data_IF_787432759783
#
_entry.id   IF_787432759783
#
_cell.length_a   1.000
_cell.length_b   1.000
_cell.length_c   1.000
_cell.angle_alpha   90.00
_cell.angle_beta   90.00
_cell.angle_gamma   90.00
#
_symmetry.space_group_name_H-M   'P 1'
#
loop_
_entity.id
_entity.type
_entity.pdbx_description
1 polymer ?
#
# COMPACT_ATOMS: atom_id res chain seq x y z
N UNK A 1 -7.41 -51.18 0.18
CA UNK A 1 -6.69 -49.94 1.93
C UNK A 1 -6.05 -48.96 0.74
N UNK A 2 -7.05 -48.03 0.20
CA UNK A 2 -6.88 -47.15 -0.39
C UNK A 2 -6.21 -46.01 0.31
N UNK A 3 -4.39 -45.67 0.12
CA UNK A 3 -3.85 -44.88 0.43
C UNK A 3 -4.57 -43.04 0.68
N UNK A 4 -5.75 -42.37 1.15
CA UNK A 4 -6.00 -41.45 1.25
C UNK A 4 -4.38 -40.68 1.34
N UNK A 5 -4.16 -39.63 -0.12
CA UNK A 5 -2.87 -38.93 -0.17
C UNK A 5 -3.18 -37.87 0.75
N UNK A 6 -2.48 -37.45 2.11
CA UNK A 6 -2.37 -36.84 2.49
C UNK A 6 -2.30 -35.11 1.77
N UNK A 7 -3.43 -34.43 1.77
CA UNK A 7 -2.87 -33.11 1.19
C UNK A 7 -1.96 -32.44 1.96
N UNK A 8 -0.88 -32.28 1.37
CA UNK A 8 0.32 -31.47 2.14
C UNK A 8 -0.18 -30.00 2.04
N UNK A 9 -0.72 -29.31 3.13
CA UNK A 9 -0.93 -28.33 3.09
C UNK A 9 0.29 -27.33 3.18
N UNK A 10 0.28 -26.75 2.36
CA UNK A 10 1.26 -26.15 2.23
C UNK A 10 1.44 -25.15 3.06
N UNK A 11 1.97 -25.35 3.99
CA UNK A 11 2.66 -24.12 5.52
C UNK A 11 3.41 -23.52 4.83
N UNK A 12 2.26 -22.12 3.64
CA UNK A 12 2.79 -20.51 3.65
C UNK A 12 3.76 -20.01 4.64
N UNK A 13 4.95 -20.67 5.20
CA UNK A 13 5.63 -20.80 6.38
C UNK A 13 5.36 -19.21 6.51
N UNK A 14 4.59 -19.17 8.02
CA UNK A 14 4.31 -17.82 8.65
C UNK A 14 5.46 -16.75 8.11
N UNK A 15 4.97 -15.89 7.08
CA UNK A 15 5.93 -14.80 6.87
C UNK A 15 5.62 -13.54 7.44
N UNK A 16 6.36 -13.84 8.50
CA UNK A 16 5.87 -13.03 10.43
C UNK A 16 6.26 -11.81 9.62
N UNK A 17 5.01 -11.16 9.55
CA UNK A 17 4.91 -9.46 9.16
C UNK A 17 5.16 -8.75 10.32
N UNK A 18 5.88 -8.23 10.47
CA UNK A 18 6.42 -7.41 11.71
C UNK A 18 6.08 -5.84 11.42
N UNK A 19 6.15 -5.13 12.61
CA UNK A 19 5.48 -3.82 12.40
C UNK A 19 6.42 -2.89 11.37
N UNK A 20 8.22 -2.80 11.97
CA UNK A 20 8.73 -2.49 11.52
C UNK A 20 9.26 -2.76 9.66
N UNK A 21 8.79 -4.00 9.36
CA UNK A 21 8.65 -4.55 7.79
C UNK A 21 7.30 -3.83 7.00
N UNK A 22 6.50 -3.76 7.83
CA UNK A 22 5.06 -2.69 7.43
C UNK A 22 5.30 -1.28 6.88
N UNK A 23 6.18 -0.89 8.00
CA UNK A 23 6.52 0.75 8.07
C UNK A 23 7.45 1.13 6.66
N UNK A 24 8.55 0.18 6.57
CA UNK A 24 9.33 -0.08 5.87
C UNK A 24 8.74 0.16 4.10
N UNK A 25 8.13 -0.98 4.25
CA UNK A 25 7.24 -1.33 2.87
C UNK A 25 6.30 0.52 2.73
N UNK A 26 5.39 0.78 2.97
CA UNK A 26 4.65 1.92 3.49
C UNK A 26 5.38 3.23 2.83
N UNK A 27 6.36 3.43 3.50
CA UNK A 27 7.63 4.01 3.21
C UNK A 27 8.19 4.23 2.41
N UNK A 28 8.72 2.64 1.62
CA UNK A 28 8.70 2.66 -0.42
C UNK A 28 8.05 3.18 -0.78
N UNK A 29 6.85 2.57 -0.44
CA UNK A 29 5.56 2.71 -1.79
C UNK A 29 5.50 4.06 -1.84
N UNK A 30 5.51 5.53 -0.59
CA UNK A 30 5.47 6.54 -0.54
C UNK A 30 6.29 6.77 -1.46
N UNK A 31 7.52 7.23 -1.39
CA UNK A 31 8.70 7.48 -2.43
C UNK A 31 8.14 7.49 -4.02
N UNK A 32 7.80 5.68 -3.92
CA UNK A 32 7.46 5.56 -5.33
C UNK A 32 6.67 6.15 -5.66
N UNK A 33 5.13 6.34 -5.02
CA UNK A 33 4.55 7.49 -5.19
C UNK A 33 4.96 9.35 -5.66
N UNK A 34 5.71 9.81 -4.81
CA UNK A 34 6.22 10.90 -4.83
C UNK A 34 6.76 11.18 -6.16
N UNK A 35 7.77 10.09 -6.08
CA UNK A 35 8.39 10.23 -7.68
C UNK A 35 7.81 9.60 -9.03
N UNK A 36 6.89 9.28 -8.67
CA UNK A 36 5.75 9.41 -9.68
C UNK A 36 6.27 7.91 -10.67
N UNK A 37 6.83 6.78 -9.97
CA UNK A 37 7.30 5.88 -10.63
C UNK A 37 6.37 4.65 -10.32
N UNK A 38 5.60 4.99 -9.51
CA UNK A 38 4.63 3.55 -9.40
C UNK A 38 2.97 4.18 -9.50
N UNK A 39 2.05 3.64 -10.06
CA UNK A 39 1.32 3.80 -10.90
C UNK A 39 0.44 3.98 -9.03
N UNK A 40 -0.61 5.07 -9.40
CA UNK A 40 -2.10 5.80 -8.03
C UNK A 40 -2.34 4.74 -7.60
N UNK A 41 -3.19 3.72 -9.16
CA UNK A 41 -4.36 2.46 -8.39
C UNK A 41 -3.27 1.32 -8.09
N UNK A 42 -2.36 1.08 -8.37
CA UNK A 42 -1.50 0.33 -8.12
C UNK A 42 -0.81 0.12 -6.43
N UNK A 43 -0.85 1.63 -6.18
CA UNK A 43 -0.05 2.27 -4.51
C UNK A 43 -1.48 2.05 -3.58
N UNK A 44 -2.63 2.37 -4.57
CA UNK A 44 -3.54 2.40 -3.19
C UNK A 44 -4.22 0.92 -2.94
N UNK A 45 -4.18 -0.32 -3.81
CA UNK A 45 -4.12 -1.26 -4.09
C UNK A 45 -2.97 -1.66 -2.70
N UNK A 46 -1.62 -1.63 -3.01
CA UNK A 46 -0.68 -2.20 -2.13
C UNK A 46 -1.09 -1.37 -0.79
N UNK A 47 -1.49 -0.28 -0.48
CA UNK A 47 -1.76 0.45 1.00
C UNK A 47 -2.57 0.16 1.71
N UNK A 48 -4.13 -0.32 0.79
CA UNK A 48 -4.95 -1.13 1.34
C UNK A 48 -4.87 -2.75 1.99
N UNK A 49 -3.42 -3.50 1.23
CA UNK A 49 -3.01 -4.57 1.68
C UNK A 49 -2.32 -4.78 2.68
N UNK A 50 -1.68 -3.22 3.08
CA UNK A 50 -0.45 -3.05 4.27
C UNK A 50 -1.09 -2.76 5.46
N UNK A 51 -2.56 -1.83 5.00
CA UNK A 51 -3.33 -1.83 6.74
C UNK A 51 -4.02 -3.23 6.49
N UNK A 52 -4.35 -4.04 6.07
CA UNK A 52 -4.75 -5.46 6.57
C UNK A 52 -4.16 -6.04 7.42
N UNK A 53 -3.32 -6.38 6.98
CA UNK A 53 -2.08 -6.59 7.62
C UNK A 53 -1.77 -5.89 8.91
N UNK A 54 -1.46 -4.92 9.07
CA UNK A 54 -1.66 -3.84 10.40
C UNK A 54 -2.56 -3.97 11.22
N UNK A 55 -4.05 -4.05 10.81
CA UNK A 55 -5.17 -4.75 11.55
C UNK A 55 -4.60 -5.96 12.04
N UNK A 56 -4.50 -7.23 11.65
CA UNK A 56 -3.87 -8.39 11.89
C UNK A 56 -2.82 -8.42 13.03
N UNK A 57 -1.84 -7.85 12.85
CA UNK A 57 -1.03 -7.69 13.52
C UNK A 57 -1.55 -6.96 15.04
N UNK A 58 -1.99 -5.93 14.77
CA UNK A 58 -3.34 -5.51 15.92
C UNK A 58 -4.17 -6.11 16.59
N UNK A 59 -5.16 -7.08 16.21
CA UNK A 59 -5.48 -7.83 16.78
C UNK A 59 -5.20 -9.03 16.87
N UNK A 60 -3.68 -9.64 16.39
CA UNK A 60 -3.13 -10.95 16.98
C UNK A 60 -2.22 -10.37 18.50
N UNK A 61 -2.73 -8.79 18.79
CA UNK A 61 -1.76 -8.40 19.64
C UNK A 61 -0.20 -8.59 20.41
N UNK A 62 0.34 -8.43 18.78
CA UNK A 62 1.73 -8.39 18.58
C UNK A 62 2.70 -7.07 18.22
N UNK A 63 1.90 -5.85 18.58
CA UNK A 63 2.42 -4.69 18.33
C UNK A 63 2.18 -4.15 19.52
N UNK A 64 3.19 -2.93 19.65
CA UNK A 64 2.79 -2.45 20.90
C UNK A 64 1.86 -1.11 20.48
N UNK A 65 1.27 -0.66 21.43
CA UNK A 65 0.35 0.71 21.18
C UNK A 65 1.98 1.85 19.99
N UNK A 66 2.85 1.97 19.99
CA UNK A 66 3.99 2.99 19.34
C UNK A 66 4.26 2.42 18.15
N UNK A 67 4.07 1.23 17.84
CA UNK A 67 4.24 0.33 16.77
C UNK A 67 2.78 0.95 15.55
N UNK A 68 2.08 0.70 16.38
CA UNK A 68 0.63 0.63 16.24
C UNK A 68 0.47 2.60 15.32
N UNK A 69 0.62 3.17 15.99
CA UNK A 69 0.54 4.52 16.04
C UNK A 69 1.88 4.83 14.53
N UNK A 70 2.71 4.96 15.04
CA UNK A 70 3.93 5.13 13.60
C UNK A 70 3.29 4.19 12.18
N UNK A 71 2.63 3.11 12.59
CA UNK A 71 2.42 2.00 11.15
C UNK A 71 0.81 3.21 10.55
N UNK A 72 0.08 3.85 11.39
CA UNK A 72 -1.52 4.62 11.49
C UNK A 72 -0.70 6.15 10.52
N UNK A 73 0.77 6.46 11.40
CA UNK A 73 1.55 7.62 10.27
C UNK A 73 1.59 7.97 9.29
N UNK A 74 2.41 6.22 9.14
CA UNK A 74 2.94 5.81 7.46
C UNK A 74 1.67 5.71 6.61
N UNK A 75 0.89 4.88 6.55
CA UNK A 75 -0.17 4.95 6.41
C UNK A 75 -0.69 6.44 6.05
N UNK A 76 -1.21 7.15 6.36
CA UNK A 76 -1.84 8.34 6.00
C UNK A 76 -0.52 9.17 5.11
N UNK A 77 0.71 9.32 5.90
CA UNK A 77 1.66 9.73 4.85
C UNK A 77 1.32 9.06 3.39
N UNK A 78 0.90 7.69 3.13
CA UNK A 78 0.99 7.36 2.03
C UNK A 78 -0.15 7.82 0.93
N UNK A 79 -1.38 8.03 2.15
CA UNK A 79 -3.19 8.24 1.43
C UNK A 79 -2.61 10.18 1.12
N UNK A 80 -1.61 10.88 1.59
CA UNK A 80 -1.68 12.29 1.39
C UNK A 80 -0.95 12.39 0.14
N UNK A 81 0.19 11.63 -0.13
CA UNK A 81 0.79 11.22 -1.47
C UNK A 81 0.34 10.85 -2.70
N UNK A 82 -0.76 10.02 -2.37
CA UNK A 82 -1.98 9.31 -3.36
C UNK A 82 -2.83 10.64 -3.66
N UNK A 83 -3.26 11.34 -2.79
CA UNK A 83 -4.47 12.34 -3.08
C UNK A 83 -3.75 13.41 -4.00
N UNK A 84 -2.02 13.65 -3.59
CA UNK A 84 -1.34 14.71 -4.38
C UNK A 84 -1.25 14.17 -5.24
N UNK A 85 -0.35 13.48 -5.82
CA UNK A 85 -0.28 12.73 -7.06
C UNK A 85 -1.55 12.62 -8.08
N UNK A 86 -3.00 12.06 -7.70
CA UNK A 86 -3.91 12.06 -8.46
C UNK A 86 -4.51 14.25 -8.49
N UNK A 87 -4.38 14.44 -8.00
CA UNK A 87 -4.81 16.15 -8.13
C UNK A 87 -3.65 16.63 -8.89
N UNK A 88 -2.17 16.40 -9.12
CA UNK A 88 -1.52 16.53 -10.09
C UNK A 88 -2.15 16.11 -11.14
N UNK A 89 -2.26 14.46 -11.50
CA UNK A 89 -2.49 14.24 -12.54
C UNK A 89 -4.06 14.96 -13.41
N UNK A 90 -4.66 15.54 -12.45
CA UNK A 90 -5.82 15.55 -13.27
C UNK A 90 -5.86 17.25 -13.58
N UNK A 91 -4.74 18.16 -12.91
CA UNK A 91 -4.16 19.63 -13.52
C UNK A 91 -3.78 19.05 -14.82
N UNK A 92 -2.41 18.43 -15.10
CA UNK A 92 -1.91 17.82 -16.11
C UNK A 92 -2.72 17.13 -17.11
N UNK A 93 -4.14 16.58 -16.78
CA UNK A 93 -5.26 16.19 -18.04
C UNK A 93 -6.11 17.51 -18.34
N UNK A 94 -6.38 18.08 -17.24
CA UNK A 94 -7.00 19.53 -17.77
C UNK A 94 -6.40 20.75 -18.87
N UNK A 95 -4.88 20.85 -18.45
CA UNK A 95 -3.70 21.01 -18.83
C UNK A 95 -3.75 20.96 -20.71
N UNK A 96 -3.51 19.80 -20.91
CA UNK A 96 -3.77 19.32 -21.96
C UNK A 96 -5.02 18.94 -22.34
N UNK A 97 -5.98 18.94 -22.15
CA UNK A 97 -7.29 18.81 -22.59
C UNK A 97 -7.34 20.78 -23.85
N UNK A 98 -7.01 21.56 -22.55
CA UNK A 98 -6.95 23.02 -22.84
C UNK A 98 -6.29 23.23 -24.01
N UNK A 99 -5.23 22.79 -23.97
CA UNK A 99 -4.10 22.78 -25.15
C UNK A 99 -5.07 22.30 -26.28
N UNK A 100 -5.35 20.91 -26.28
CA UNK A 100 -5.72 20.65 -27.51
C UNK A 100 -7.40 20.99 -28.04
N UNK A 101 -8.09 21.79 -27.35
CA UNK A 101 -9.44 22.79 -27.61
C UNK A 101 -9.12 24.20 -27.66
N UNK A 102 -7.76 24.47 -28.24
CA UNK A 102 -7.40 26.16 -28.68
C UNK A 102 -7.30 25.74 -30.37
N UNK A 103 -7.84 26.05 -31.00
CA UNK A 103 -8.28 26.03 -32.93
C UNK A 103 -7.29 27.21 -33.20
N UNK A 104 -6.30 25.63 -33.82
CA UNK A 104 -5.61 25.98 -34.96
C UNK A 104 -5.85 27.48 -35.75
#
# INVERSE_FOLDING_TARGET
MGKKSSSKNVDVGSTQTTTATLESLLTQITEFVQAGTLDSRCAAKLGRRLRKEAEAIESDGRASQSELDTLKQASEKLDASLNRRNGKLLVEAYEALRDSDSPS
#
